data_IF_123756441856
#
_entry.id   IF_123756441856
#
_cell.length_a   1.000
_cell.length_b   1.000
_cell.length_c   1.000
_cell.angle_alpha   90.00
_cell.angle_beta   90.00
_cell.angle_gamma   90.00
#
_symmetry.space_group_name_H-M   'P 1'
#
loop_
_entity.id
_entity.type
_entity.pdbx_description
1 polymer ?
#
# COMPACT_ATOMS: atom_id res chain seq x y z
N UNK A 1 -23.16 -13.63 -19.87
CA UNK A 1 -22.80 -11.82 -20.03
C UNK A 1 -22.25 -10.90 -18.79
N UNK A 2 -22.74 -11.40 -17.64
CA UNK A 2 -22.14 -11.13 -15.90
C UNK A 2 -20.79 -10.58 -15.91
N UNK A 3 -20.30 -11.38 -16.27
CA UNK A 3 -18.73 -11.45 -15.88
C UNK A 3 -17.91 -9.86 -15.78
N UNK A 4 -18.07 -9.14 -17.10
CA UNK A 4 -17.32 -7.74 -17.28
C UNK A 4 -18.25 -6.77 -16.25
N UNK A 5 -19.49 -6.98 -16.23
CA UNK A 5 -19.99 -5.47 -14.85
C UNK A 5 -19.45 -5.78 -13.95
N UNK A 6 -19.40 -6.89 -13.25
CA UNK A 6 -19.09 -7.65 -11.87
C UNK A 6 -17.78 -7.00 -11.49
N UNK A 7 -16.62 -7.11 -12.28
CA UNK A 7 -15.08 -7.01 -12.24
C UNK A 7 -15.12 -5.32 -12.46
N UNK A 8 -15.97 -4.92 -13.24
CA UNK A 8 -15.88 -3.10 -13.04
C UNK A 8 -16.55 -2.58 -11.82
N UNK A 9 -17.59 -3.42 -11.02
CA UNK A 9 -18.09 -3.11 -9.76
C UNK A 9 -17.02 -3.28 -8.83
N UNK A 10 -15.98 -4.35 -8.80
CA UNK A 10 -15.02 -4.34 -7.91
C UNK A 10 -13.72 -3.84 -7.59
N UNK A 11 -13.54 -3.35 -9.04
CA UNK A 11 -12.47 -2.29 -9.37
C UNK A 11 -12.95 -0.95 -8.63
N UNK A 12 -14.07 -0.23 -8.90
CA UNK A 12 -14.74 0.97 -8.24
C UNK A 12 -14.71 0.49 -6.88
N UNK A 13 -15.48 -0.76 -6.17
CA UNK A 13 -15.32 -0.41 -4.81
C UNK A 13 -13.68 -0.28 -4.17
N UNK A 14 -12.83 -1.06 -4.72
CA UNK A 14 -11.74 -1.08 -4.22
C UNK A 14 -10.90 0.08 -4.68
N UNK A 15 -10.81 0.98 -5.89
CA UNK A 15 -10.52 2.04 -5.61
C UNK A 15 -10.82 2.99 -4.61
N UNK A 16 -12.32 3.08 -3.80
CA UNK A 16 -12.90 3.84 -3.10
C UNK A 16 -12.70 3.61 -1.72
N UNK A 17 -12.23 2.33 -1.75
CA UNK A 17 -11.63 2.06 -0.42
C UNK A 17 -10.22 2.19 -0.37
N UNK A 18 -9.15 2.90 -1.51
CA UNK A 18 -7.80 3.15 -1.10
C UNK A 18 -8.18 4.71 -0.98
N UNK A 19 -8.41 5.46 -0.15
CA UNK A 19 -8.46 6.69 0.44
C UNK A 19 -7.97 6.76 1.91
N UNK A 20 -7.51 7.63 2.59
CA UNK A 20 -6.49 7.85 3.52
C UNK A 20 -7.58 7.91 4.81
N UNK A 21 -8.83 7.33 4.68
CA UNK A 21 -9.49 7.83 5.77
C UNK A 21 -10.24 6.47 6.19
N UNK A 22 -9.84 5.48 4.98
CA UNK A 22 -10.01 4.15 5.39
C UNK A 22 -8.95 3.40 5.48
N UNK A 23 -7.61 3.65 5.52
CA UNK A 23 -6.55 2.91 5.05
C UNK A 23 -5.50 4.03 6.14
N UNK A 24 -6.36 4.45 7.50
CA UNK A 24 -4.84 5.38 8.09
C UNK A 24 -3.39 5.05 8.25
N UNK A 25 -3.66 3.55 8.52
CA UNK A 25 -1.66 2.91 8.83
C UNK A 25 -1.26 3.34 7.40
N UNK A 26 -1.80 2.92 6.26
CA UNK A 26 -1.44 3.09 5.35
C UNK A 26 -0.68 4.70 5.17
N UNK A 27 -2.13 5.75 5.37
CA UNK A 27 -1.49 7.37 5.24
C UNK A 27 -0.28 7.48 5.70
N UNK A 28 -0.11 7.08 6.96
CA UNK A 28 0.93 7.50 8.23
C UNK A 28 1.93 6.43 7.21
N UNK A 29 2.22 5.54 6.91
CA UNK A 29 3.28 4.82 6.36
C UNK A 29 3.96 5.68 4.84
N UNK A 30 2.46 6.28 3.82
CA UNK A 30 3.14 6.77 2.89
C UNK A 30 3.60 8.09 2.89
N UNK A 31 3.29 8.86 4.03
CA UNK A 31 3.44 9.98 4.35
C UNK A 31 4.84 10.12 4.63
N UNK A 32 5.35 9.07 5.92
CA UNK A 32 6.08 9.58 6.91
C UNK A 32 7.73 8.42 6.34
N UNK A 33 7.59 7.80 5.57
CA UNK A 33 8.40 6.51 4.87
C UNK A 33 8.58 6.92 3.37
N UNK A 34 7.80 7.00 2.74
CA UNK A 34 7.10 7.02 1.37
C UNK A 34 6.85 8.42 0.65
N UNK A 35 6.48 9.81 1.26
CA UNK A 35 7.13 11.20 1.05
C UNK A 35 7.98 11.71 0.47
N UNK A 36 7.54 13.01 0.08
CA UNK A 36 8.30 13.80 -0.77
C UNK A 36 9.53 13.60 -0.20
N UNK A 37 10.00 13.80 1.23
CA UNK A 37 10.85 13.90 1.83
C UNK A 37 12.10 12.66 2.52
N UNK A 38 11.01 11.71 2.37
CA UNK A 38 11.44 10.64 2.77
C UNK A 38 12.22 9.51 1.58
N UNK A 39 11.08 9.38 0.67
CA UNK A 39 11.82 8.86 -0.26
C UNK A 39 13.19 8.83 -0.98
N UNK A 40 13.80 9.84 -0.96
CA UNK A 40 15.01 10.00 -0.52
C UNK A 40 16.13 9.33 0.12
N UNK A 41 15.52 8.91 1.43
CA UNK A 41 16.20 7.91 2.30
C UNK A 41 16.26 6.67 2.68
N UNK A 42 15.31 6.30 1.51
CA UNK A 42 14.97 4.69 1.35
C UNK A 42 15.04 4.35 -0.15
N UNK A 43 15.64 3.16 -0.73
CA UNK A 43 15.56 2.74 -1.57
C UNK A 43 14.74 1.99 -1.90
N UNK A 44 13.52 2.92 -2.28
CA UNK A 44 12.17 1.60 -2.19
C UNK A 44 11.33 1.48 -1.44
N UNK A 45 9.91 0.75 -1.48
CA UNK A 45 8.72 0.55 -0.77
C UNK A 45 9.73 -1.07 0.60
N UNK A 46 10.53 -1.88 -0.16
CA UNK A 46 10.82 -2.70 1.20
C UNK A 46 11.98 -2.16 1.90
N UNK A 47 12.84 -1.56 1.58
CA UNK A 47 13.61 -0.51 2.56
C UNK A 47 13.12 -0.11 3.74
N UNK A 48 11.50 0.45 3.05
CA UNK A 48 11.11 1.79 4.25
C UNK A 48 10.30 0.58 5.01
N UNK A 49 9.73 -0.39 4.57
CA UNK A 49 9.17 -1.30 5.10
C UNK A 49 9.76 -2.31 6.42
N UNK A 50 10.79 -2.57 5.87
CA UNK A 50 11.80 -3.03 6.85
C UNK A 50 12.12 -2.01 7.87
N UNK A 51 12.42 -0.58 7.40
CA UNK A 51 13.04 0.40 8.81
C UNK A 51 11.42 0.47 9.58
N UNK A 52 10.85 0.51 8.93
CA UNK A 52 9.46 0.74 9.95
C UNK A 52 9.22 -0.18 10.86
N UNK A 53 8.85 -1.43 10.05
CA UNK A 53 8.84 -2.87 10.83
C UNK A 53 9.58 -3.11 12.36
N UNK A 54 11.02 -2.43 12.10
CA UNK A 54 11.94 -2.43 13.54
C UNK A 54 11.31 -1.43 14.61
N UNK A 55 10.89 -0.47 14.30
CA UNK A 55 10.39 0.33 15.22
C UNK A 55 9.02 0.72 15.90
N UNK A 56 7.78 0.24 14.49
CA UNK A 56 6.20 0.33 14.83
C UNK A 56 6.22 -0.41 16.00
N UNK A 57 5.27 -0.72 16.86
CA UNK A 57 4.45 -1.30 17.61
C UNK A 57 3.33 -2.49 17.09
N UNK A 58 3.30 -3.56 17.45
CA UNK A 58 2.63 -4.99 17.06
C UNK A 58 1.64 -4.31 16.63
N UNK A 59 0.67 -3.51 16.96
CA UNK A 59 -0.72 -2.94 16.66
C UNK A 59 -0.35 -2.08 15.71
N UNK A 60 0.11 -1.22 15.69
CA UNK A 60 0.73 -0.45 14.55
C UNK A 60 0.97 -1.14 13.26
N UNK A 61 1.94 -2.32 13.30
CA UNK A 61 2.45 -3.29 12.48
C UNK A 61 0.80 -4.35 11.55
N UNK A 62 0.03 -4.70 12.81
CA UNK A 62 -0.89 -5.41 12.17
C UNK A 62 -2.21 -4.92 11.65
N UNK A 63 -2.14 -3.39 12.06
CA UNK A 63 -3.31 -2.48 11.16
C UNK A 63 -2.70 -1.94 9.75
N UNK A 64 -0.77 -2.05 10.16
CA UNK A 64 -0.34 -1.34 8.38
C UNK A 64 -1.10 -2.55 7.25
N UNK A 65 -0.43 -3.62 8.31
CA UNK A 65 -0.53 -4.86 6.99
C UNK A 65 -1.92 -5.32 6.90
N UNK A 66 -2.60 -5.33 7.64
CA UNK A 66 -4.53 -5.11 6.67
C UNK A 66 -4.60 -4.11 5.96
N UNK A 67 -4.01 -2.95 5.98
CA UNK A 67 -4.20 -1.84 4.99
C UNK A 67 -3.48 -2.11 3.64
N UNK A 68 -2.13 -2.84 4.15
CA UNK A 68 -1.51 -3.21 2.66
C UNK A 68 -2.35 -4.61 2.02
N UNK A 69 -2.55 -5.12 2.88
CA UNK A 69 -3.59 -6.35 2.03
C UNK A 69 -4.56 -5.59 1.23
N UNK A 70 -5.18 -4.69 1.43
CA UNK A 70 -6.09 -3.98 0.86
C UNK A 70 -5.53 -2.93 -0.72
N UNK A 71 -4.31 -2.53 -0.55
CA UNK A 71 -3.85 -1.97 -1.49
C UNK A 71 -3.36 -3.14 -2.78
N UNK A 72 -2.79 -4.31 -1.76
CA UNK A 72 -2.30 -5.41 -2.82
C UNK A 72 -3.61 -6.08 -3.31
N UNK A 73 -4.75 -6.32 -3.07
CA UNK A 73 -5.85 -6.61 -3.44
C UNK A 73 -6.43 -5.67 -4.60
N UNK A 74 -5.76 -4.75 -4.66
CA UNK A 74 -6.35 -3.71 -5.50
C UNK A 74 -5.12 -3.43 -6.56
N UNK A 75 -4.29 -3.99 -6.57
CA UNK A 75 -3.24 -4.35 -7.98
C UNK A 75 -3.53 -5.80 -8.27
N UNK A 76 -4.62 -6.30 -8.37
CA UNK A 76 -5.34 -7.39 -8.59
C UNK A 76 -6.53 -7.46 -9.68
N UNK A 77 -7.29 -6.16 -8.99
CA UNK A 77 -7.78 -5.63 -9.90
C UNK A 77 -7.89 -4.26 -10.31
N UNK A 78 -7.33 -3.51 -10.45
CA UNK A 78 -6.80 -2.57 -11.33
C UNK A 78 -5.08 -2.53 -11.05
N UNK A 79 -5.00 -1.89 -12.85
CA UNK A 79 -3.99 -1.50 -13.40
C UNK A 79 -2.36 -1.19 -12.30
N UNK A 80 -1.37 -1.18 -12.28
CA UNK A 80 -0.68 -0.89 -11.72
C UNK A 80 0.19 0.77 -11.40
N UNK A 81 -0.87 1.12 -13.10
CA UNK A 81 -0.60 2.59 -13.22
C UNK A 81 -1.70 3.55 -12.66
N UNK A 82 -2.71 3.03 -12.37
CA UNK A 82 -4.13 3.60 -11.91
C UNK A 82 -3.70 3.43 -10.23
N UNK A 83 -2.94 2.34 -9.87
CA UNK A 83 -2.90 2.17 -8.26
C UNK A 83 -1.76 3.29 -7.97
N UNK A 84 -0.80 3.79 -8.67
CA UNK A 84 -0.07 4.77 -8.66
C UNK A 84 -0.81 5.82 -8.51
N UNK A 85 -1.09 6.17 -9.32
CA UNK A 85 -2.20 7.67 -9.80
C UNK A 85 -3.00 7.72 -8.09
N UNK A 86 -3.79 6.61 -7.57
CA UNK A 86 -4.88 6.82 -6.75
C UNK A 86 -3.94 7.09 -5.49
N UNK A 87 -2.78 6.54 -5.23
CA UNK A 87 -1.47 6.97 -4.05
C UNK A 87 -1.39 8.15 -3.69
N UNK A 88 -0.96 8.47 -5.47
CA UNK A 88 -0.53 9.95 -5.36
C UNK A 88 -1.18 11.17 -5.58
N UNK A 89 -2.58 11.00 -5.24
CA UNK A 89 -3.50 11.84 -5.42
C UNK A 89 -4.34 11.87 -4.02
N UNK A 90 -3.96 10.87 -3.89
CA UNK A 90 -4.78 10.66 -2.46
C UNK A 90 -4.08 10.28 -1.12
N UNK A 91 -3.14 9.68 -0.68
CA UNK A 91 -2.02 9.50 -0.18
C UNK A 91 -0.79 10.44 0.30
N UNK A 92 -0.64 11.94 -0.77
CA UNK A 92 0.18 12.67 -0.94
C UNK A 92 2.08 12.04 -0.73
N UNK A 93 2.27 10.64 -1.66
CA UNK A 93 2.91 10.50 -1.64
C UNK A 93 3.75 10.39 -3.04
N UNK A 94 4.74 10.04 -2.89
CA UNK A 94 5.89 10.69 -4.06
C UNK A 94 6.28 9.34 -4.83
N UNK A 95 6.49 7.96 -3.65
CA UNK A 95 6.90 7.15 -4.27
C UNK A 95 5.78 6.73 -5.55
N UNK A 96 6.38 5.52 -6.19
CA UNK A 96 5.92 4.94 -7.34
C UNK A 96 6.17 3.43 -6.97
N UNK A 97 5.69 2.50 -7.23
CA UNK A 97 5.71 0.89 -7.27
C UNK A 97 6.05 0.86 -8.67
N UNK A 98 7.24 0.10 -8.81
CA UNK A 98 8.05 -0.23 -10.13
C UNK A 98 7.32 -1.24 -10.47
N UNK A 99 6.41 -2.45 -9.95
CA UNK A 99 6.02 -3.42 -10.36
C UNK A 99 4.55 -3.65 -8.81
N UNK A 100 3.78 -4.77 -9.60
CA UNK A 100 3.40 -5.42 -8.29
C UNK A 100 3.94 -6.46 -7.08
N UNK A 101 4.93 -6.81 -7.93
CA UNK A 101 5.83 -7.66 -7.02
C UNK A 101 6.55 -6.64 -6.05
N UNK A 102 6.65 -5.75 -6.13
CA UNK A 102 7.17 -4.54 -4.94
C UNK A 102 6.34 -4.55 -4.17
N UNK A 103 4.87 -3.98 -4.39
CA UNK A 103 4.16 -4.35 -3.13
C UNK A 103 3.82 -5.74 -2.97
N UNK A 104 3.90 -6.82 -3.18
CA UNK A 104 3.89 -8.05 -2.64
C UNK A 104 5.20 -8.43 -1.60
N UNK A 105 6.29 -7.79 -2.26
CA UNK A 105 7.24 -8.01 -1.34
C UNK A 105 7.57 -6.84 -0.11
N UNK A 106 6.79 -5.72 0.19
CA UNK A 106 6.40 -5.22 1.39
C UNK A 106 5.37 -6.09 2.07
N UNK A 107 4.56 -6.49 1.89
CA UNK A 107 3.55 -7.26 2.30
C UNK A 107 4.27 -8.55 3.07
N UNK A 108 5.20 -9.04 2.51
CA UNK A 108 5.67 -10.25 2.68
C UNK A 108 6.90 -9.64 4.23
N UNK A 109 7.21 -8.60 3.83
CA UNK A 109 8.01 -8.52 4.90
C UNK A 109 6.94 -7.81 6.74
N UNK A 110 6.19 -7.00 6.40
CA UNK A 110 5.48 -6.97 7.53
C UNK A 110 4.66 -8.45 7.56
N UNK A 111 4.05 -9.51 7.40
CA UNK A 111 3.80 -10.86 7.51
C UNK A 111 4.94 -11.56 8.30
N UNK A 112 6.23 -11.14 7.95
CA UNK A 112 7.16 -11.75 8.60
C UNK A 112 7.76 -11.24 10.03
N UNK A 113 7.86 -10.04 10.07
CA UNK A 113 8.10 -9.06 11.58
C UNK A 113 6.52 -9.31 12.06
N UNK A 114 5.35 -9.72 12.04
CA UNK A 114 4.43 -9.64 12.60
C UNK A 114 4.85 -11.20 13.32
N UNK A 115 5.52 -12.43 12.41
CA UNK A 115 5.74 -13.81 13.19
C UNK A 115 6.89 -13.78 14.23
N UNK A 116 8.09 -12.17 14.45
CA UNK A 116 9.36 -12.26 15.02
C UNK A 116 8.91 -12.14 16.35
#
# INVERSE_FOLDING_TARGET
>A
MTSSEDHARHALELEERLRPEALPRLAVFLADYLGEDAVARHVGGAQAAWEYARVAELDELEELFGDWEVLRAATGALSLARVNEVLRTRFATTWQAASSAEIEQVLELFERALRE
#
